data_IF_570847388001
#
_entry.id   IF_570847388001
#
_cell.length_a   1.000
_cell.length_b   1.000
_cell.length_c   1.000
_cell.angle_alpha   90.00
_cell.angle_beta   90.00
_cell.angle_gamma   90.00
#
_symmetry.space_group_name_H-M   'P 1'
#
loop_
_entity.id
_entity.type
_entity.pdbx_description
1 polymer ?
#
# COMPACT_ATOMS: atom_id res chain seq x y z
N UNK A 1 3.65 0.67 -10.04
CA UNK A 1 3.36 1.37 -11.17
C UNK A 1 4.34 2.52 -11.90
N UNK A 2 5.41 2.18 -11.99
CA UNK A 2 6.16 2.34 -12.53
C UNK A 2 6.55 3.30 -13.71
N UNK A 3 6.02 2.16 -14.83
CA UNK A 3 6.12 2.62 -16.06
C UNK A 3 4.79 3.68 -16.49
N UNK A 4 3.71 3.17 -15.97
CA UNK A 4 2.48 4.09 -16.17
C UNK A 4 2.42 5.83 -15.63
N UNK A 5 3.42 5.67 -14.18
CA UNK A 5 4.05 6.83 -13.96
C UNK A 5 5.31 7.62 -14.83
N UNK A 6 6.12 6.92 -15.90
CA UNK A 6 6.05 7.29 -16.97
C UNK A 6 5.53 8.51 -17.70
N UNK A 7 4.53 8.09 -17.83
CA UNK A 7 3.57 8.37 -19.02
C UNK A 7 2.86 9.92 -18.77
N UNK A 8 1.98 9.88 -17.36
CA UNK A 8 1.30 10.75 -16.41
C UNK A 8 2.51 11.95 -15.85
N UNK A 9 3.57 11.82 -16.90
CA UNK A 9 4.44 13.12 -16.15
C UNK A 9 3.89 14.48 -15.76
N UNK A 10 4.33 15.39 -15.20
CA UNK A 10 4.24 16.72 -14.77
C UNK A 10 4.29 17.17 -16.16
N UNK A 11 3.28 18.16 -16.86
CA UNK A 11 3.08 19.14 -18.01
C UNK A 11 2.25 18.07 -18.98
N UNK A 12 1.89 16.65 -18.76
CA UNK A 12 1.18 15.95 -19.91
C UNK A 12 -0.16 17.05 -19.87
N UNK A 13 -0.78 17.66 -21.17
CA UNK A 13 -1.69 17.99 -21.12
C UNK A 13 -3.10 17.57 -21.55
N UNK A 14 -2.69 15.85 -22.25
CA UNK A 14 -3.58 14.83 -23.11
C UNK A 14 -3.87 13.65 -21.72
N UNK A 15 -5.11 13.43 -21.94
CA UNK A 15 -5.63 12.22 -20.73
C UNK A 15 -4.74 11.03 -21.29
N UNK A 16 -4.42 10.05 -20.69
CA UNK A 16 -3.44 8.75 -20.59
C UNK A 16 -4.21 7.97 -20.65
N UNK A 17 -4.68 6.68 -21.13
CA UNK A 17 -5.15 5.46 -21.28
C UNK A 17 -4.45 4.57 -20.97
N UNK A 18 -4.23 3.19 -19.97
CA UNK A 18 -3.46 2.30 -19.89
C UNK A 18 -4.35 1.55 -19.95
N UNK A 19 -4.12 0.69 -20.90
CA UNK A 19 -4.82 -1.08 -21.22
C UNK A 19 -3.56 -1.82 -20.77
N UNK A 20 -4.30 -2.57 -20.01
CA UNK A 20 -3.52 -4.27 -19.60
C UNK A 20 -4.18 -5.23 -20.01
N UNK A 21 -3.54 -5.90 -21.12
CA UNK A 21 -4.17 -7.24 -21.61
C UNK A 21 -3.27 -8.10 -20.88
N UNK A 22 -4.80 -9.08 -20.59
CA UNK A 22 -4.17 -10.34 -19.59
C UNK A 22 -5.07 -11.90 -20.19
N UNK A 23 -4.03 -12.44 -20.77
CA UNK A 23 -4.88 -13.97 -21.18
C UNK A 23 -5.19 -14.97 -20.30
N UNK A 24 -7.02 -15.04 -20.33
CA UNK A 24 -7.15 -16.14 -19.54
C UNK A 24 -6.86 -17.40 -19.46
N UNK A 25 -7.08 -18.39 -18.27
CA UNK A 25 -6.80 -19.16 -18.12
C UNK A 25 -4.83 -19.97 -18.80
N UNK A 26 -4.14 -18.81 -18.48
CA UNK A 26 -2.10 -18.21 -18.67
C UNK A 26 -2.07 -18.28 -17.20
N UNK A 27 -0.75 -18.38 -17.34
CA UNK A 27 0.05 -17.86 -15.99
C UNK A 27 -0.03 -16.60 -15.91
N UNK A 28 -0.01 -15.69 -16.88
CA UNK A 28 -0.69 -14.14 -16.62
C UNK A 28 -1.42 -13.59 -15.65
N UNK A 29 -2.70 -14.57 -15.90
CA UNK A 29 -3.92 -14.63 -14.63
C UNK A 29 -3.51 -14.50 -13.01
N UNK A 30 -2.30 -15.48 -12.90
CA UNK A 30 -1.94 -15.89 -11.91
C UNK A 30 -0.96 -15.27 -11.21
N UNK A 31 -0.04 -14.52 -12.17
CA UNK A 31 0.71 -13.06 -11.88
C UNK A 31 -0.35 -12.19 -11.59
N UNK A 32 -1.22 -11.56 -12.34
CA UNK A 32 -2.51 -10.46 -11.96
C UNK A 32 -3.04 -11.01 -10.33
N UNK A 33 -3.58 -12.27 -10.59
CA UNK A 33 -4.11 -12.33 -8.91
C UNK A 33 -3.00 -11.82 -7.70
N UNK A 34 -1.47 -12.93 -8.26
CA UNK A 34 -0.87 -12.23 -7.12
C UNK A 34 -0.26 -10.90 -6.28
N UNK A 35 -0.30 -10.11 -7.66
CA UNK A 35 0.21 -8.80 -7.53
C UNK A 35 -0.45 -7.71 -6.65
N UNK A 36 -2.40 -8.32 -7.06
CA UNK A 36 -3.36 -8.13 -6.19
C UNK A 36 -3.27 -8.56 -4.63
N UNK A 37 -2.95 -9.44 -4.37
CA UNK A 37 -2.73 -10.28 -3.11
C UNK A 37 -1.50 -9.25 -2.44
N UNK A 38 -0.81 -9.31 -3.26
CA UNK A 38 0.35 -8.50 -2.13
C UNK A 38 0.21 -7.32 -2.20
N UNK A 39 -0.03 -5.80 -3.38
CA UNK A 39 -0.84 -4.54 -2.73
C UNK A 39 -1.82 -4.56 -2.03
N UNK A 40 -2.67 -5.84 -1.87
CA UNK A 40 -3.82 -5.72 -0.73
C UNK A 40 -3.24 -5.92 0.54
N UNK A 41 -2.34 -7.03 0.72
CA UNK A 41 -1.54 -7.41 2.32
C UNK A 41 -1.00 -5.97 2.38
N UNK A 42 0.06 -5.16 1.30
CA UNK A 42 0.53 -3.99 1.61
C UNK A 42 -0.63 -2.79 2.50
N UNK A 43 -1.49 -2.57 1.48
CA UNK A 43 -2.36 -1.74 2.12
C UNK A 43 -3.09 -2.32 3.57
N UNK A 44 -3.07 -3.53 3.70
CA UNK A 44 -3.57 -3.86 5.00
C UNK A 44 -2.83 -3.59 6.24
N UNK A 45 -1.49 -4.15 5.79
CA UNK A 45 -0.34 -3.94 6.73
C UNK A 45 0.14 -2.08 7.27
N UNK A 46 0.09 -1.01 5.87
CA UNK A 46 0.18 -0.02 6.21
C UNK A 46 -1.14 0.57 6.68
N UNK A 47 -2.23 0.44 6.76
CA UNK A 47 -3.50 0.49 7.91
C UNK A 47 -3.12 0.45 9.04
N UNK A 48 -1.88 -1.02 9.16
CA UNK A 48 -1.93 -0.60 10.53
C UNK A 48 -0.88 1.06 11.20
N UNK A 49 -1.97 1.80 10.97
CA UNK A 49 -1.58 3.29 10.80
C UNK A 49 -1.52 2.98 13.00
N UNK A 50 -0.15 3.74 13.39
CA UNK A 50 -0.19 4.13 14.42
C UNK A 50 -1.02 4.52 15.40
N UNK A 51 -2.17 4.84 14.88
CA UNK A 51 -3.23 5.13 15.50
C UNK A 51 -4.08 4.05 16.40
N UNK A 52 -4.47 3.06 15.76
CA UNK A 52 -4.83 1.83 15.92
C UNK A 52 -3.75 1.72 17.46
N UNK A 53 -2.40 1.31 17.40
CA UNK A 53 -1.55 0.65 18.49
C UNK A 53 -1.83 1.64 19.51
N UNK A 54 -1.54 3.47 19.09
CA UNK A 54 -1.94 4.35 20.44
C UNK A 54 -3.47 4.09 20.65
N UNK A 55 -4.85 3.87 20.19
CA UNK A 55 -5.73 3.44 21.02
C UNK A 55 -5.63 2.33 21.84
N UNK A 56 -4.80 1.11 22.06
CA UNK A 56 -4.96 0.14 22.22
C UNK A 56 -4.00 -0.31 23.89
N UNK A 57 -2.94 1.03 23.57
CA UNK A 57 -2.10 1.72 24.46
C UNK A 57 -3.02 2.16 25.88
N UNK A 58 -3.09 1.36 27.13
CA UNK A 58 -3.41 1.85 28.05
C UNK A 58 -2.86 2.76 28.81
N UNK A 59 -2.99 3.68 29.78
CA UNK A 59 -2.57 4.75 30.54
C UNK A 59 -1.24 4.75 30.89
N UNK A 60 -1.58 3.58 31.67
CA UNK A 60 -0.67 3.37 32.32
C UNK A 60 1.11 2.89 31.54
N UNK A 61 0.53 2.62 30.24
CA UNK A 61 1.79 2.05 29.43
C UNK A 61 2.39 3.44 28.10
N UNK A 62 1.50 4.45 28.35
CA UNK A 62 1.85 5.47 27.42
C UNK A 62 2.87 6.89 28.52
N UNK A 63 1.93 6.08 30.25
CA UNK A 63 2.95 7.24 31.05
C UNK A 63 4.27 6.31 31.48
N UNK A 64 4.53 4.86 31.09
CA UNK A 64 5.95 4.27 31.19
C UNK A 64 6.64 4.38 30.06
N UNK A 65 5.84 4.43 28.69
CA UNK A 65 7.09 5.23 27.34
C UNK A 65 7.53 6.58 27.69
N UNK A 66 6.90 7.31 28.36
CA UNK A 66 7.45 9.01 28.43
C UNK A 66 7.95 8.98 29.93
N UNK A 67 7.84 7.71 31.21
CA UNK A 67 9.31 7.92 31.74
C UNK A 67 10.73 8.12 31.18
N UNK A 68 11.41 8.98 31.77
CA UNK A 68 12.90 9.07 31.06
C UNK A 68 13.72 7.88 31.52
N UNK A 69 14.08 7.50 30.95
CA UNK A 69 15.28 6.30 30.78
C UNK A 69 16.48 6.48 31.32
N UNK A 70 16.05 6.44 33.01
CA UNK A 70 16.97 6.04 33.55
C UNK A 70 17.68 5.18 34.58
#
# INVERSE_FOLDING_TARGET
NQTTDRVHRIGQTRGVQVFKLVTLGTFEERIDQLIATKAKLAADIITIDDYQIVKRLSRDEILTLLKPIM
#
